data_IF_928800681758
#
_entry.id   IF_928800681758
#
_cell.length_a   1.000
_cell.length_b   1.000
_cell.length_c   1.000
_cell.angle_alpha   90.00
_cell.angle_beta   90.00
_cell.angle_gamma   90.00
#
_symmetry.space_group_name_H-M   'P 1'
#
loop_
_entity.id
_entity.type
_entity.pdbx_description
1 polymer ?
#
# COMPACT_ATOMS: atom_id res chain seq x y z
N UNK A 1 -2.81 30.45 17.06
CA UNK A 1 -2.67 30.49 15.49
C UNK A 1 -1.30 29.94 14.54
N UNK A 2 -0.93 31.15 14.91
CA UNK A 2 1.00 30.36 14.00
C UNK A 2 1.87 28.96 14.70
N UNK A 3 1.73 29.60 16.02
CA UNK A 3 2.65 28.62 16.61
C UNK A 3 1.45 26.79 16.61
N UNK A 4 0.25 27.01 17.06
CA UNK A 4 -0.28 25.96 16.97
C UNK A 4 -0.14 25.32 15.36
N UNK A 5 0.05 25.78 14.36
CA UNK A 5 0.13 25.19 13.12
C UNK A 5 1.19 24.74 12.93
N UNK A 6 2.84 25.12 13.74
CA UNK A 6 3.67 24.65 13.61
C UNK A 6 3.72 23.26 14.46
N UNK A 7 3.46 23.27 15.47
CA UNK A 7 3.17 21.93 16.46
C UNK A 7 2.07 21.03 15.58
N UNK A 8 1.30 21.29 15.17
CA UNK A 8 0.62 20.36 14.54
C UNK A 8 1.43 20.01 13.46
N UNK A 9 1.91 20.70 12.52
CA UNK A 9 2.94 20.02 11.19
C UNK A 9 4.09 19.69 11.78
N UNK A 10 4.56 19.85 13.24
CA UNK A 10 5.93 19.13 13.79
C UNK A 10 5.19 17.42 13.58
N UNK A 11 3.88 17.61 14.58
CA UNK A 11 3.27 16.00 14.97
C UNK A 11 3.13 15.08 13.95
N UNK A 12 2.42 16.01 12.77
CA UNK A 12 2.55 14.83 11.63
C UNK A 12 3.71 14.58 10.79
N UNK A 13 4.81 15.60 10.59
CA UNK A 13 5.78 14.99 10.25
C UNK A 13 6.23 13.99 11.29
N UNK A 14 6.23 14.09 12.27
CA UNK A 14 6.77 12.98 13.28
C UNK A 14 5.96 11.29 13.11
N UNK A 15 4.99 11.66 12.99
CA UNK A 15 3.77 10.62 12.82
C UNK A 15 3.94 9.53 11.70
N UNK A 16 4.33 10.33 10.18
CA UNK A 16 5.37 10.09 9.26
C UNK A 16 6.14 9.32 8.74
N UNK A 17 7.02 9.79 9.69
CA UNK A 17 8.45 9.14 9.99
C UNK A 17 8.40 8.26 10.48
N UNK A 18 7.51 8.02 11.45
CA UNK A 18 7.16 6.52 12.18
C UNK A 18 6.68 6.17 11.42
N UNK A 19 5.57 6.16 10.53
CA UNK A 19 4.89 5.16 9.84
C UNK A 19 5.72 4.82 8.55
N UNK A 20 7.03 5.44 8.56
CA UNK A 20 8.17 4.97 7.05
C UNK A 20 9.19 4.32 8.01
N UNK A 21 9.34 4.28 9.23
CA UNK A 21 10.32 3.22 9.63
C UNK A 21 9.91 1.86 9.79
N UNK A 22 7.65 1.74 10.28
CA UNK A 22 7.63 0.81 10.06
C UNK A 22 7.91 0.18 8.82
N UNK A 23 7.39 1.23 7.45
CA UNK A 23 7.62 0.20 6.01
C UNK A 23 8.84 -0.42 6.21
N UNK A 24 10.01 0.62 6.44
CA UNK A 24 11.56 -0.23 6.46
C UNK A 24 11.29 -1.47 6.71
N UNK A 25 10.93 -1.55 8.09
CA UNK A 25 11.12 -2.81 9.24
C UNK A 25 10.19 -4.22 8.54
N UNK A 26 9.38 -3.45 7.71
CA UNK A 26 8.11 -4.50 7.27
C UNK A 26 8.74 -4.90 5.71
N UNK A 27 9.45 -4.63 4.97
CA UNK A 27 10.25 -4.40 4.19
C UNK A 27 11.33 -5.70 4.74
N UNK A 28 12.26 -4.89 5.33
CA UNK A 28 13.44 -6.12 5.92
C UNK A 28 13.10 -7.31 6.25
N UNK A 29 11.80 -7.19 7.23
CA UNK A 29 11.24 -8.79 7.61
C UNK A 29 11.26 -9.67 6.99
N UNK A 30 10.58 -8.83 5.38
CA UNK A 30 10.04 -9.85 4.01
C UNK A 30 11.40 -10.36 3.61
N UNK A 31 12.36 -9.35 3.41
CA UNK A 31 13.49 -9.85 2.70
C UNK A 31 14.05 -10.59 3.37
N UNK A 32 14.67 -10.61 4.56
CA UNK A 32 15.04 -11.69 5.63
C UNK A 32 14.12 -13.36 5.77
N UNK A 33 12.94 -13.33 5.20
CA UNK A 33 12.19 -14.48 5.44
C UNK A 33 12.08 -14.88 4.03
N UNK A 34 12.14 -14.20 2.76
CA UNK A 34 12.16 -14.38 1.37
C UNK A 34 13.86 -14.84 1.06
N UNK A 35 14.77 -14.61 1.58
CA UNK A 35 16.47 -14.57 1.50
C UNK A 35 16.53 -13.65 0.03
N UNK A 36 15.62 -12.74 -0.46
CA UNK A 36 15.64 -12.18 -1.40
C UNK A 36 15.32 -10.21 -1.48
N UNK A 37 15.60 -9.77 -2.19
CA UNK A 37 15.23 -8.24 -2.45
C UNK A 37 14.27 -8.30 -2.78
N UNK A 38 13.53 -6.98 -2.49
CA UNK A 38 11.78 -7.43 -1.89
C UNK A 38 10.86 -6.77 -3.46
N UNK A 39 11.52 -5.79 -4.22
CA UNK A 39 11.09 -5.93 -5.29
C UNK A 39 10.92 -7.39 -6.10
N UNK A 40 11.67 -8.23 -6.02
CA UNK A 40 11.62 -9.41 -6.99
C UNK A 40 10.47 -10.24 -5.77
N UNK A 41 10.33 -10.10 -4.76
CA UNK A 41 9.29 -10.82 -3.90
C UNK A 41 7.81 -10.32 -4.34
N UNK A 42 7.88 -9.17 -4.93
CA UNK A 42 6.42 -8.28 -4.58
C UNK A 42 6.18 -8.77 -6.10
N UNK A 43 6.89 -9.18 -7.35
CA UNK A 43 6.32 -9.81 -8.61
C UNK A 43 5.75 -10.93 -8.58
N UNK A 44 5.91 -11.84 -7.41
CA UNK A 44 5.42 -13.23 -7.25
C UNK A 44 3.97 -13.04 -6.86
N UNK A 45 3.07 -12.37 -6.16
CA UNK A 45 2.14 -11.72 -5.71
C UNK A 45 1.09 -11.31 -6.76
N UNK A 46 1.75 -10.45 -7.52
CA UNK A 46 1.15 -9.62 -8.88
C UNK A 46 1.54 -10.25 -10.35
N UNK A 47 1.98 -11.68 -10.32
CA UNK A 47 2.15 -12.69 -11.56
C UNK A 47 0.80 -12.48 -12.08
N UNK A 48 0.60 -12.82 -13.59
CA UNK A 48 -0.81 -13.10 -14.14
C UNK A 48 -1.40 -14.48 -13.34
N UNK A 49 -0.89 -15.50 -13.59
CA UNK A 49 -0.92 -16.77 -12.81
C UNK A 49 -1.07 -16.41 -11.18
N UNK A 50 -0.42 -15.27 -10.63
CA UNK A 50 -1.24 -15.51 -8.95
C UNK A 50 -2.26 -14.73 -8.97
N UNK A 51 -2.68 -13.68 -9.91
CA UNK A 51 -4.23 -12.95 -10.20
C UNK A 51 -4.96 -13.75 -10.41
N UNK A 52 -4.28 -14.23 -11.69
CA UNK A 52 -5.59 -15.48 -11.88
C UNK A 52 -6.20 -16.80 -11.31
N UNK A 53 -5.10 -17.26 -10.23
CA UNK A 53 -5.55 -17.88 -8.87
C UNK A 53 -6.66 -17.25 -8.01
N UNK A 54 -6.38 -15.83 -7.72
CA UNK A 54 -7.06 -14.94 -6.54
C UNK A 54 -8.21 -14.44 -7.22
N UNK A 55 -8.00 -14.37 -8.48
CA UNK A 55 -9.95 -14.63 -8.93
C UNK A 55 -10.97 -15.23 -8.10
N UNK A 56 -10.67 -16.72 -8.19
CA UNK A 56 -11.32 -17.72 -8.35
C UNK A 56 -11.49 -18.10 -6.36
N UNK A 57 -10.92 -16.78 -5.55
CA UNK A 57 -11.10 -17.55 -4.38
C UNK A 57 -11.88 -16.22 -3.61
N UNK A 58 -11.49 -14.84 -3.65
CA UNK A 58 -12.87 -14.12 -2.96
C UNK A 58 -13.78 -14.68 -3.71
N UNK A 59 -15.26 -13.65 -3.43
CA UNK A 59 -16.25 -13.13 -3.49
C UNK A 59 -16.03 -12.47 -4.75
N UNK A 60 -16.93 -12.46 -6.34
CA UNK A 60 -16.59 -11.63 -7.17
C UNK A 60 -16.25 -9.74 -7.33
N UNK A 61 -16.93 -9.67 -6.24
CA UNK A 61 -17.36 -7.97 -5.63
C UNK A 61 -16.10 -7.97 -4.87
N UNK A 62 -15.53 -8.54 -3.86
CA UNK A 62 -14.22 -8.50 -3.22
C UNK A 62 -12.91 -8.11 -4.35
N UNK A 63 -12.97 -9.36 -5.27
CA UNK A 63 -11.92 -8.87 -6.46
C UNK A 63 -12.26 -8.18 -6.91
N UNK A 64 -13.33 -7.58 -7.38
CA UNK A 64 -13.30 -6.11 -8.42
C UNK A 64 -13.04 -4.88 -7.50
N UNK A 65 -13.59 -4.72 -6.12
CA UNK A 65 -12.80 -3.95 -5.85
C UNK A 65 -11.30 -4.06 -5.27
N UNK A 66 -10.55 -4.72 -5.58
CA UNK A 66 -9.02 -5.10 -5.19
C UNK A 66 -8.54 -4.89 -6.06
N UNK A 67 -9.14 -4.98 -8.05
CA UNK A 67 -8.30 -4.81 -9.03
C UNK A 67 -8.85 -3.36 -9.22
N UNK A 68 -10.10 -2.92 -8.86
CA UNK A 68 -10.08 -1.43 -9.01
C UNK A 68 -9.36 -0.33 -8.23
N UNK A 69 -8.80 -1.26 -7.03
CA UNK A 69 -8.09 -0.64 -5.72
C UNK A 69 -5.98 -0.58 -6.70
N UNK A 70 -6.19 -1.61 -6.59
CA UNK A 70 -4.23 -2.03 -7.36
C UNK A 70 -4.96 -0.77 -8.89
N UNK A 71 -5.87 -0.76 -9.52
CA UNK A 71 -5.90 0.25 -11.11
C UNK A 71 -5.17 1.66 -10.20
N UNK A 72 -6.01 1.92 -9.32
CA UNK A 72 -6.13 3.59 -8.52
C UNK A 72 -4.38 3.46 -8.01
N UNK A 73 -4.06 2.06 -7.84
CA UNK A 73 -2.21 2.84 -6.63
C UNK A 73 -1.14 2.89 -8.39
N UNK A 74 -1.90 2.02 -9.43
CA UNK A 74 -0.49 1.92 -10.52
C UNK A 74 -1.06 3.73 -11.15
N UNK A 75 -1.91 4.07 -10.78
CA UNK A 75 -2.22 5.56 -11.56
C UNK A 75 -1.13 6.71 -10.98
N UNK A 76 -0.95 6.05 -9.54
CA UNK A 76 -0.30 6.82 -8.91
C UNK A 76 1.26 6.90 -8.44
N UNK A 77 1.17 5.61 -8.30
CA UNK A 77 2.49 4.78 -8.15
C UNK A 77 4.18 5.95 -9.04
N UNK A 78 3.81 5.52 -9.77
CA UNK A 78 4.84 6.62 -10.88
C UNK A 78 5.16 7.86 -9.84
N UNK A 79 3.99 8.56 -9.23
CA UNK A 79 5.01 10.03 -8.55
C UNK A 79 5.04 9.74 -7.48
N UNK A 80 4.48 8.59 -6.80
CA UNK A 80 4.87 8.65 -5.11
C UNK A 80 6.50 8.27 -5.01
N UNK A 81 7.30 8.59 -6.11
CA UNK A 81 8.90 9.31 -5.81
C UNK A 81 9.12 10.14 -5.78
N UNK A 82 8.25 10.76 -6.12
CA UNK A 82 8.30 12.89 -5.31
C UNK A 82 6.94 13.16 -5.15
N UNK A 83 6.38 12.79 -3.97
CA UNK A 83 5.22 13.05 -3.06
C UNK A 83 5.05 14.53 -3.29
N UNK A 84 5.88 15.71 -3.81
CA UNK A 84 5.40 16.86 -3.78
C UNK A 84 4.97 17.47 -5.58
N UNK A 85 5.35 16.09 -6.12
CA UNK A 85 4.55 16.43 -7.67
C UNK A 85 2.82 15.98 -7.46
N UNK A 86 2.91 15.38 -6.64
CA UNK A 86 1.17 14.75 -6.31
C UNK A 86 0.41 16.08 -6.03
N UNK A 87 -0.81 16.52 -6.53
CA UNK A 87 -1.74 17.30 -5.87
C UNK A 87 -2.31 17.19 -4.79
N UNK A 88 -3.07 17.47 -4.17
CA UNK A 88 -4.00 17.27 -2.92
C UNK A 88 -4.52 16.89 -2.55
N UNK A 89 -5.31 16.37 -3.64
CA UNK A 89 -6.51 15.14 -4.15
C UNK A 89 -5.88 14.15 -4.40
N UNK A 90 -5.08 13.85 -5.47
CA UNK A 90 -3.86 12.75 -5.39
C UNK A 90 -3.43 12.13 -3.74
N UNK A 91 -2.88 12.93 -2.85
CA UNK A 91 -2.84 12.68 -1.75
C UNK A 91 -3.30 11.96 -0.84
N UNK A 92 -4.63 12.64 -0.90
CA UNK A 92 -5.70 12.13 -0.01
C UNK A 92 -6.26 10.71 -0.90
N UNK A 93 -6.38 10.55 -2.06
CA UNK A 93 -6.51 8.90 -2.48
C UNK A 93 -5.77 8.12 -1.95
N UNK A 94 -4.61 8.23 -1.73
CA UNK A 94 -3.70 7.02 -0.78
C UNK A 94 -4.18 6.61 0.44
N UNK A 95 -5.30 7.65 1.23
CA UNK A 95 -5.62 7.12 2.81
C UNK A 95 -7.10 6.56 2.32
N UNK A 96 -6.80 6.27 1.00
CA UNK A 96 -8.50 5.17 0.49
C UNK A 96 -7.95 4.05 -0.40
N UNK A 97 -6.81 3.83 0.36
CA UNK A 97 -6.32 2.47 -0.38
C UNK A 97 -6.61 1.19 0.26
N UNK A 98 -7.91 0.60 0.32
CA UNK A 98 -8.33 -0.43 0.89
C UNK A 98 -7.85 -1.77 0.65
N UNK A 99 -6.82 -1.72 -0.29
CA UNK A 99 -6.03 -2.85 -0.83
C UNK A 99 -5.20 -3.57 0.85
N UNK A 100 -4.73 -2.71 1.33
CA UNK A 100 -4.59 -3.31 2.65
C UNK A 100 -5.90 -4.15 3.51
N UNK A 101 -6.96 -3.70 3.42
CA UNK A 101 -8.36 -4.83 4.12
C UNK A 101 -8.79 -5.79 3.22
N UNK A 102 -8.59 -5.37 1.79
CA UNK A 102 -8.28 -6.44 0.90
C UNK A 102 -7.73 -7.43 0.97
N UNK A 103 -6.35 -7.34 0.95
CA UNK A 103 -5.32 -8.25 1.47
C UNK A 103 -5.58 -8.97 2.64
N UNK A 104 -5.44 -8.39 3.65
CA UNK A 104 -5.90 -8.90 5.08
C UNK A 104 -7.05 -9.67 4.86
N UNK A 105 -8.84 -9.30 4.09
CA UNK A 105 -9.52 -10.44 4.18
C UNK A 105 -9.35 -11.28 2.94
N UNK A 106 -8.66 -11.39 2.00
CA UNK A 106 -7.99 -12.82 1.40
C UNK A 106 -7.23 -13.20 1.67
N UNK A 107 -6.36 -13.23 2.60
CA UNK A 107 -4.99 -14.34 3.82
C UNK A 107 -6.27 -14.67 4.85
N UNK A 108 -7.27 -13.94 5.09
CA UNK A 108 -8.26 -14.63 6.22
C UNK A 108 -9.27 -15.92 5.32
N UNK A 109 -9.29 -15.83 4.41
CA UNK A 109 -10.26 -16.72 3.66
C UNK A 109 -9.28 -17.90 3.02
N UNK A 110 -8.79 -18.09 3.85
CA UNK A 110 -7.63 -19.48 3.72
C UNK A 110 -8.03 -20.28 4.46
N UNK A 111 -9.27 -20.28 5.18
CA UNK A 111 -9.90 -20.98 6.85
C UNK A 111 -11.09 -21.46 6.04
#
# INVERSE_FOLDING_TARGET
>A
MVAEVEETALKLIADSMRSYSQILKAVAEIEEASREPFDEVLKRPFSPEKLAEMRNRPPPDLYAEFAASLFKLTAVAPKLQNLQALTTEEKKISNEIEIAEIMAKIAASKQ
#
